data_IF_363598388242
#
_entry.id   IF_363598388242
#
_cell.length_a   1.000
_cell.length_b   1.000
_cell.length_c   1.000
_cell.angle_alpha   90.00
_cell.angle_beta   90.00
_cell.angle_gamma   90.00
#
_symmetry.space_group_name_H-M   'P 1'
#
loop_
_entity.id
_entity.type
_entity.pdbx_description
1 polymer ?
#
# COMPACT_ATOMS: atom_id res chain seq x y z
N UNK A 1 -30.95 -36.56 52.89
CA UNK A 1 -31.01 -35.52 52.47
C UNK A 1 -29.83 -35.06 51.69
N UNK A 2 -28.44 -35.55 52.07
CA UNK A 2 -26.96 -35.04 51.50
C UNK A 2 -27.01 -35.95 50.29
N UNK A 3 -27.65 -36.44 49.67
CA UNK A 3 -27.60 -37.90 48.34
C UNK A 3 -28.59 -36.26 47.46
N UNK A 4 -29.03 -36.08 47.48
CA UNK A 4 -29.45 -34.84 46.67
C UNK A 4 -29.14 -33.37 46.45
N UNK A 5 -28.79 -32.82 47.75
CA UNK A 5 -28.13 -31.29 47.75
C UNK A 5 -26.74 -31.83 46.53
N UNK A 6 -25.94 -32.86 46.25
CA UNK A 6 -25.10 -32.96 45.88
C UNK A 6 -25.08 -33.20 44.47
N UNK A 7 -26.87 -33.50 44.05
CA UNK A 7 -26.89 -33.81 42.92
C UNK A 7 -26.98 -32.32 42.12
N UNK A 8 -27.85 -31.89 42.84
CA UNK A 8 -28.38 -30.77 42.44
C UNK A 8 -27.39 -29.82 42.45
N UNK A 9 -26.15 -29.99 42.94
CA UNK A 9 -24.47 -29.28 42.97
C UNK A 9 -24.07 -29.83 41.52
N UNK A 10 -24.28 -31.00 41.16
CA UNK A 10 -23.55 -31.92 39.71
C UNK A 10 -24.60 -31.05 38.71
N UNK A 11 -25.77 -30.77 38.87
CA UNK A 11 -26.24 -30.06 37.64
C UNK A 11 -26.23 -28.70 37.76
N UNK A 12 -25.99 -28.17 38.78
CA UNK A 12 -25.45 -26.59 38.62
C UNK A 12 -24.44 -26.39 38.23
N UNK A 13 -23.69 -27.15 38.32
CA UNK A 13 -22.10 -26.84 37.94
C UNK A 13 -21.99 -27.71 36.15
N UNK A 14 -23.03 -29.02 35.91
CA UNK A 14 -23.17 -28.93 34.80
C UNK A 14 -23.70 -28.12 33.80
N UNK A 15 -24.92 -27.33 34.36
CA UNK A 15 -25.43 -26.07 33.31
C UNK A 15 -24.24 -24.93 33.32
N UNK A 16 -23.47 -25.00 34.16
CA UNK A 16 -22.74 -23.46 34.28
C UNK A 16 -21.22 -23.92 33.39
N UNK A 17 -21.19 -25.15 33.31
CA UNK A 17 -19.67 -25.42 32.11
C UNK A 17 -20.70 -25.18 30.43
N UNK A 18 -22.18 -26.05 30.49
CA UNK A 18 -22.89 -25.96 29.48
C UNK A 18 -22.96 -24.73 28.75
N UNK A 19 -23.07 -23.74 30.15
CA UNK A 19 -23.56 -22.58 29.46
C UNK A 19 -21.82 -21.48 29.14
N UNK A 20 -20.43 -21.73 29.75
CA UNK A 20 -19.60 -21.70 28.93
C UNK A 20 -19.72 -22.42 27.63
N UNK A 21 -21.03 -22.03 26.71
CA UNK A 21 -20.69 -22.10 25.29
C UNK A 21 -19.27 -21.17 24.66
N UNK A 22 -18.43 -21.55 23.64
CA UNK A 22 -17.70 -20.89 23.14
C UNK A 22 -17.29 -19.10 22.44
N UNK A 23 -18.16 -18.72 23.63
CA UNK A 23 -18.28 -17.15 23.10
C UNK A 23 -17.20 -16.52 24.03
N UNK A 24 -16.10 -16.83 23.58
CA UNK A 24 -14.64 -16.15 23.94
C UNK A 24 -14.79 -14.83 22.55
N UNK A 25 -15.51 -14.08 23.15
CA UNK A 25 -15.59 -12.81 22.74
C UNK A 25 -14.44 -11.79 21.70
N UNK A 26 -14.23 -12.26 20.86
CA UNK A 26 -14.00 -11.25 19.35
C UNK A 26 -15.65 -11.63 18.71
N UNK A 27 -16.78 -10.86 19.13
CA UNK A 27 -17.67 -10.77 18.35
C UNK A 27 -17.21 -9.57 17.29
N UNK A 28 -17.30 -10.22 15.89
CA UNK A 28 -17.09 -9.84 14.39
C UNK A 28 -17.84 -8.96 14.59
N UNK A 29 -18.20 -8.01 13.98
CA UNK A 29 -18.96 -7.12 14.20
C UNK A 29 -19.65 -6.94 12.55
N UNK A 30 -18.63 -7.58 11.20
CA UNK A 30 -18.75 -7.99 9.98
C UNK A 30 -18.62 -9.36 9.77
N UNK A 31 -19.13 -10.05 10.35
CA UNK A 31 -19.24 -11.57 10.27
C UNK A 31 -20.08 -11.50 8.62
N UNK A 32 -21.17 -10.68 8.64
CA UNK A 32 -22.31 -11.32 7.76
C UNK A 32 -21.98 -10.09 5.95
N UNK A 33 -20.72 -9.69 6.24
CA UNK A 33 -20.26 -8.78 5.07
C UNK A 33 -19.62 -9.59 4.00
N UNK A 34 -20.77 -9.66 2.46
CA UNK A 34 -19.99 -10.26 1.73
C UNK A 34 -19.04 -9.45 0.91
N UNK A 35 -18.10 -10.03 1.04
CA UNK A 35 -16.70 -8.52 0.67
C UNK A 35 -16.63 -8.55 -0.97
N UNK A 36 -17.09 -9.78 -2.10
CA UNK A 36 -17.09 -9.99 -3.51
C UNK A 36 -18.23 -9.01 -3.43
N UNK A 37 -19.54 -8.92 -2.86
CA UNK A 37 -20.44 -8.48 -2.93
C UNK A 37 -20.50 -6.91 -2.94
N UNK A 38 -19.85 -5.97 -1.83
CA UNK A 38 -19.14 -5.60 -1.38
C UNK A 38 -18.16 -4.13 -2.57
N UNK A 39 -17.11 -4.96 -2.72
CA UNK A 39 -16.25 -4.61 -4.13
C UNK A 39 -16.83 -4.34 -5.26
N UNK A 40 -18.08 -5.12 -5.75
CA UNK A 40 -19.27 -4.89 -7.08
C UNK A 40 -19.78 -3.50 -7.10
N UNK A 41 -20.31 -3.40 -5.62
CA UNK A 41 -21.27 -2.05 -4.88
C UNK A 41 -20.31 -1.04 -4.61
N UNK A 42 -18.88 -1.45 -4.29
CA UNK A 42 -18.09 -0.08 -4.40
C UNK A 42 -17.75 0.64 -5.62
N UNK A 43 -17.44 -0.45 -6.47
CA UNK A 43 -16.89 -0.22 -7.98
C UNK A 43 -17.96 0.53 -8.51
N UNK A 44 -19.64 -0.02 -8.74
CA UNK A 44 -20.84 0.95 -9.45
C UNK A 44 -20.40 2.03 -8.69
N UNK A 45 -20.54 2.58 -7.35
CA UNK A 45 -20.03 3.54 -6.45
C UNK A 45 -19.49 4.92 -7.25
N UNK A 46 -18.32 3.88 -7.43
CA UNK A 46 -17.27 4.70 -7.94
C UNK A 46 -17.22 5.37 -9.39
N UNK A 47 -17.78 4.10 -10.27
CA UNK A 47 -18.10 4.52 -11.77
C UNK A 47 -19.34 5.77 -11.81
N UNK A 48 -20.55 5.39 -10.89
CA UNK A 48 -21.20 6.38 -10.88
C UNK A 48 -20.90 8.04 -10.55
N UNK A 49 -19.86 7.90 -10.03
CA UNK A 49 -19.40 9.27 -9.55
C UNK A 49 -18.03 9.78 -10.75
N UNK A 50 -17.05 8.90 -11.14
CA UNK A 50 -16.74 9.61 -12.01
C UNK A 50 -17.52 10.20 -13.48
N UNK A 51 -18.49 9.58 -14.05
CA UNK A 51 -19.51 10.11 -14.76
C UNK A 51 -20.28 11.64 -14.37
N UNK A 52 -20.42 11.73 -12.97
CA UNK A 52 -21.35 12.77 -12.59
C UNK A 52 -19.78 13.75 -12.13
N UNK A 53 -18.69 13.93 -12.29
CA UNK A 53 -17.70 15.00 -11.66
C UNK A 53 -17.02 15.14 -12.93
N UNK A 54 -16.38 16.44 -13.30
CA UNK A 54 -15.12 16.65 -13.79
C UNK A 54 -14.21 17.17 -13.07
N UNK A 55 -12.64 17.31 -13.72
CA UNK A 55 -11.71 17.66 -12.64
C UNK A 55 -11.39 19.07 -13.40
N UNK A 56 -11.85 19.99 -12.37
CA UNK A 56 -11.18 21.76 -12.69
C UNK A 56 -9.90 22.00 -12.56
N UNK A 57 -8.88 21.59 -13.75
CA UNK A 57 -7.66 21.51 -13.52
C UNK A 57 -6.80 23.47 -12.87
N UNK A 58 -7.93 24.47 -13.01
CA UNK A 58 -7.52 25.95 -12.57
C UNK A 58 -7.96 25.89 -11.11
N UNK A 59 -8.67 24.93 -10.42
CA UNK A 59 -8.91 24.93 -9.14
C UNK A 59 -8.23 23.79 -8.74
N UNK A 60 -7.64 22.74 -9.25
CA UNK A 60 -6.66 21.31 -8.40
C UNK A 60 -7.98 20.97 -8.29
N UNK A 61 -8.60 20.63 -8.53
CA UNK A 61 -9.80 19.67 -7.86
C UNK A 61 -11.38 19.45 -8.37
N UNK A 62 -11.89 18.45 -7.93
CA UNK A 62 -12.75 17.42 -8.37
C UNK A 62 -13.93 18.47 -8.22
N UNK A 63 -14.64 18.29 -8.98
CA UNK A 63 -16.33 19.19 -9.21
C UNK A 63 -17.38 18.41 -9.82
N UNK A 64 -18.62 18.65 -9.12
CA UNK A 64 -19.87 18.06 -10.19
C UNK A 64 -19.82 18.30 -11.39
N UNK A 65 -20.04 17.49 -12.23
CA UNK A 65 -20.10 17.50 -13.57
C UNK A 65 -21.14 19.34 -14.30
N UNK A 66 -20.66 20.28 -14.90
CA UNK A 66 -21.25 21.18 -15.82
C UNK A 66 -21.10 20.51 -17.34
N UNK A 67 -22.38 21.23 -17.95
CA UNK A 67 -22.05 21.93 -19.17
C UNK A 67 -20.95 22.08 -19.98
N UNK A 68 -20.66 21.53 -20.94
CA UNK A 68 -18.92 21.54 -21.46
C UNK A 68 -18.01 21.24 -21.01
N UNK A 69 -18.06 20.19 -19.74
CA UNK A 69 -17.13 19.81 -19.26
C UNK A 69 -17.20 18.47 -19.20
N UNK A 70 -15.92 17.54 -19.42
CA UNK A 70 -15.86 15.84 -19.48
C UNK A 70 -15.32 15.53 -18.20
N UNK A 71 -16.25 14.42 -18.21
CA UNK A 71 -16.78 13.57 -17.02
C UNK A 71 -15.04 12.91 -17.04
N UNK A 72 -14.87 12.74 -15.88
CA UNK A 72 -13.73 12.09 -14.92
C UNK A 72 -13.61 10.85 -16.01
N UNK A 73 -14.32 9.81 -16.04
CA UNK A 73 -14.69 8.86 -16.34
C UNK A 73 -14.57 8.66 -18.15
N UNK A 74 -14.45 9.59 -18.76
CA UNK A 74 -14.48 9.82 -20.54
C UNK A 74 -12.81 10.77 -20.32
N UNK A 75 -12.35 10.76 -19.46
CA UNK A 75 -11.05 11.48 -19.42
C UNK A 75 -9.76 10.88 -19.76
N UNK A 76 -9.05 10.69 -20.51
CA UNK A 76 -8.21 9.83 -21.22
C UNK A 76 -6.92 10.13 -19.60
N UNK A 77 -6.97 11.15 -19.04
CA UNK A 77 -5.92 11.06 -17.93
C UNK A 77 -6.31 10.37 -16.44
N UNK A 78 -7.39 9.53 -16.72
CA UNK A 78 -8.07 8.45 -15.89
C UNK A 78 -7.58 7.44 -16.21
N UNK A 79 -6.76 6.36 -15.53
CA UNK A 79 -5.73 5.69 -15.60
C UNK A 79 -6.86 4.30 -14.32
N UNK A 80 -7.23 3.38 -14.99
CA UNK A 80 -7.91 2.45 -14.58
C UNK A 80 -7.11 1.05 -14.00
N UNK A 81 -6.73 0.56 -12.62
CA UNK A 81 -5.91 -0.83 -12.40
C UNK A 81 -6.54 -1.64 -11.85
N UNK A 82 -6.45 -2.78 -12.46
CA UNK A 82 -7.16 -4.14 -12.07
C UNK A 82 -6.14 -4.65 -10.50
N UNK A 83 -6.27 -4.69 -9.19
CA UNK A 83 -5.92 -5.14 -8.17
C UNK A 83 -6.57 -6.30 -7.64
N UNK A 84 -5.92 -7.28 -7.15
CA UNK A 84 -6.26 -8.65 -6.67
C UNK A 84 -5.77 -8.71 -5.52
N UNK A 85 -6.33 -8.51 -4.18
CA UNK A 85 -6.24 -8.57 -2.34
C UNK A 85 -7.44 -9.29 -2.18
N UNK A 86 -6.77 -10.81 -1.40
CA UNK A 86 -7.83 -11.72 -0.85
C UNK A 86 -8.23 -12.53 -2.29
N UNK A 87 -7.89 -12.78 -3.12
CA UNK A 87 -8.95 -13.63 -3.88
C UNK A 87 -10.05 -12.12 -4.62
N UNK A 88 -9.86 -11.36 -4.05
CA UNK A 88 -11.08 -10.54 -4.89
C UNK A 88 -10.38 -9.20 -6.01
N UNK A 89 -11.09 -9.30 -6.63
CA UNK A 89 -10.73 -8.22 -7.68
C UNK A 89 -11.35 -7.44 -8.10
N UNK A 90 -10.20 -6.24 -7.38
CA UNK A 90 -10.74 -4.52 -7.44
C UNK A 90 -10.55 -3.34 -8.50
N UNK A 91 -11.01 -2.62 -8.77
CA UNK A 91 -10.79 -1.44 -9.77
C UNK A 91 -10.51 -0.29 -9.14
N UNK A 92 -9.11 0.16 -9.12
CA UNK A 92 -8.50 1.10 -8.78
C UNK A 92 -8.95 2.55 -9.67
N UNK A 93 -8.72 3.63 -9.39
CA UNK A 93 -8.99 4.55 -10.48
C UNK A 93 -7.90 6.04 -10.12
N UNK A 94 -7.01 6.01 -11.15
CA UNK A 94 -6.14 7.38 -10.92
C UNK A 94 -6.38 8.19 -11.68
N UNK A 95 -6.95 9.40 -11.70
CA UNK A 95 -6.59 10.71 -12.50
C UNK A 95 -5.25 10.89 -12.17
N UNK A 96 -4.88 11.03 -13.13
CA UNK A 96 -3.26 11.78 -13.54
C UNK A 96 -3.79 13.18 -13.92
N UNK A 97 -3.38 13.83 -13.41
CA UNK A 97 -3.39 15.08 -13.24
C UNK A 97 -2.35 16.00 -13.77
N UNK A 98 -1.31 16.00 -13.43
CA UNK A 98 -0.06 16.07 -14.22
C UNK A 98 1.26 14.97 -13.60
N UNK A 99 1.50 14.18 -14.21
CA UNK A 99 2.09 13.05 -14.24
C UNK A 99 3.75 13.32 -13.30
N UNK A 100 4.34 13.94 -13.80
CA UNK A 100 5.69 14.64 -12.59
C UNK A 100 6.43 14.92 -13.79
N UNK A 101 7.84 15.66 -13.68
CA UNK A 101 9.17 15.92 -14.30
C UNK A 101 9.92 15.90 -13.18
N UNK A 102 11.00 15.22 -13.77
CA UNK A 102 12.34 15.56 -12.73
C UNK A 102 13.19 16.34 -13.29
N UNK A 103 13.24 17.27 -14.10
CA UNK A 103 13.98 18.31 -14.59
C UNK A 103 15.10 18.29 -15.01
N UNK A 104 15.54 18.90 -13.97
CA UNK A 104 17.38 18.70 -14.64
C UNK A 104 17.75 17.31 -13.64
N UNK A 105 17.16 17.02 -12.71
CA UNK A 105 16.96 15.27 -11.69
C UNK A 105 17.33 14.17 -12.71
N UNK A 106 17.90 12.87 -12.03
CA UNK A 106 17.68 11.83 -12.61
C UNK A 106 16.07 11.46 -13.17
N UNK A 107 15.51 11.37 -14.25
CA UNK A 107 14.75 10.28 -14.10
C UNK A 107 14.42 8.83 -13.61
N UNK A 108 13.67 8.70 -12.79
CA UNK A 108 13.47 7.67 -11.83
C UNK A 108 12.85 7.12 -12.47
N UNK A 109 11.95 7.34 -13.04
CA UNK A 109 10.85 6.81 -13.77
C UNK A 109 9.43 6.63 -12.55
N UNK A 110 8.43 5.75 -12.89
CA UNK A 110 7.55 5.81 -11.77
C UNK A 110 8.19 4.45 -10.04
N UNK A 111 7.34 5.04 -9.23
CA UNK A 111 7.67 3.99 -8.23
C UNK A 111 7.22 2.70 -8.23
N UNK A 112 8.05 1.78 -7.69
CA UNK A 112 7.60 0.45 -7.58
C UNK A 112 5.99 0.65 -6.18
N UNK A 113 5.71 -0.31 -6.44
CA UNK A 113 4.58 -0.68 -4.95
C UNK A 113 5.13 -0.49 -3.55
N UNK A 114 6.68 -0.98 -3.64
CA UNK A 114 7.49 -1.00 -2.58
C UNK A 114 8.17 0.38 -2.62
N UNK A 115 8.14 0.90 -2.95
CA UNK A 115 9.42 1.89 -2.72
C UNK A 115 9.28 2.83 -1.57
N UNK A 116 9.81 3.80 -1.12
CA UNK A 116 10.09 4.94 -0.55
C UNK A 116 9.04 5.89 -0.75
N UNK A 117 7.87 7.04 -0.84
CA UNK A 117 7.63 7.88 -1.37
C UNK A 117 7.43 9.17 -0.40
N UNK A 118 7.93 10.67 -0.87
CA UNK A 118 8.09 11.52 -0.46
C UNK A 118 6.52 12.57 -1.23
N UNK A 119 6.03 12.69 -0.35
CA UNK A 119 4.47 13.14 -0.87
C UNK A 119 3.52 13.92 0.42
N UNK A 120 2.89 14.95 -0.74
CA UNK A 120 1.48 15.52 -0.25
C UNK A 120 0.12 15.11 -0.24
N UNK A 121 -0.64 14.87 0.67
CA UNK A 121 -1.80 14.23 0.49
C UNK A 121 -3.16 15.23 1.23
N UNK A 122 -4.41 14.58 0.26
CA UNK A 122 -5.64 15.09 1.62
C UNK A 122 -6.48 14.42 1.33
N UNK A 123 -7.18 13.58 1.91
CA UNK A 123 -8.29 12.47 1.93
C UNK A 123 -9.66 12.87 2.35
N UNK A 124 -11.04 12.48 1.76
CA UNK A 124 -11.55 12.35 1.84
C UNK A 124 -12.78 11.22 2.07
N UNK A 125 -13.96 11.05 2.62
CA UNK A 125 -14.35 9.76 2.48
C UNK A 125 -15.31 10.29 1.72
N UNK A 126 -16.43 9.26 0.36
CA UNK A 126 -17.29 9.27 -0.18
C UNK A 126 -18.09 8.23 0.40
N UNK A 127 -19.55 9.02 -0.45
CA UNK A 127 -20.90 8.56 -0.10
C UNK A 127 -21.72 8.56 -1.18
N UNK A 128 -21.78 7.36 -2.10
CA UNK A 128 -22.33 7.31 -3.04
C UNK A 128 -21.79 7.76 -4.11
N UNK A 129 -22.83 9.21 -4.23
CA UNK A 129 -21.82 10.30 -5.54
C UNK A 129 -21.66 11.54 -5.03
N UNK A 130 -20.98 11.22 -3.97
CA UNK A 130 -20.78 12.73 -3.51
C UNK A 130 -19.68 12.53 -2.50
N UNK A 131 -18.86 13.39 -1.70
CA UNK A 131 -17.94 13.60 -1.00
C UNK A 131 -17.64 14.56 -0.07
N UNK A 132 -17.17 14.50 0.95
CA UNK A 132 -16.78 15.02 2.39
C UNK A 132 -16.46 16.04 1.70
N UNK A 133 -16.98 17.53 2.02
CA UNK A 133 -16.03 18.66 2.29
C UNK A 133 -14.89 18.86 2.92
N UNK A 134 -14.85 17.64 4.36
CA UNK A 134 -13.63 18.32 4.95
C UNK A 134 -12.95 16.70 4.61
N UNK A 135 -11.50 17.55 4.71
CA UNK A 135 -10.49 16.15 4.96
C UNK A 135 -10.50 15.49 6.64
N UNK A 136 -10.44 13.79 6.58
CA UNK A 136 -10.75 13.46 7.30
C UNK A 136 -8.86 13.30 7.68
N UNK A 137 -8.11 13.45 6.53
CA UNK A 137 -6.73 13.32 6.72
C UNK A 137 -6.00 14.23 6.00
N UNK A 138 -4.71 14.94 6.07
CA UNK A 138 -3.92 15.74 5.01
C UNK A 138 -2.74 16.45 5.54
N UNK A 139 -1.39 16.08 5.06
CA UNK A 139 -0.29 17.05 5.13
C UNK A 139 -0.03 17.73 4.15
N UNK A 140 0.45 18.99 4.00
CA UNK A 140 0.82 19.73 2.93
C UNK A 140 2.35 20.27 3.18
N UNK A 141 2.99 19.96 3.83
CA UNK A 141 4.27 19.73 4.11
C UNK A 141 5.57 18.86 3.66
N UNK A 142 4.90 17.88 3.55
CA UNK A 142 5.65 16.58 2.82
C UNK A 142 6.02 15.74 3.75
N UNK A 143 5.76 14.44 3.21
CA UNK A 143 5.69 13.35 4.31
C UNK A 143 6.57 11.99 3.88
N UNK A 144 7.32 11.23 4.13
CA UNK A 144 7.71 9.99 3.86
C UNK A 144 6.71 9.02 4.25
N UNK A 145 6.60 7.83 2.87
CA UNK A 145 5.93 6.86 3.24
C UNK A 145 6.98 5.68 2.54
N UNK A 146 6.90 4.67 3.14
CA UNK A 146 7.16 3.31 2.65
C UNK A 146 5.81 2.35 1.94
N UNK A 147 5.95 2.39 0.79
CA UNK A 147 4.78 2.27 -0.52
C UNK A 147 4.25 1.00 0.79
N UNK A 148 4.89 -0.13 1.07
CA UNK A 148 4.27 -1.41 1.86
C UNK A 148 3.37 -1.25 3.12
N UNK A 149 3.71 0.01 3.74
CA UNK A 149 3.20 0.08 5.24
C UNK A 149 2.09 1.46 4.86
N UNK A 150 1.48 1.46 3.93
CA UNK A 150 0.13 1.94 3.49
C UNK A 150 -0.88 1.12 3.20
N UNK A 151 -2.35 1.68 3.05
CA UNK A 151 -3.14 1.04 1.88
C UNK A 151 -2.52 0.86 0.69
N UNK A 152 -3.62 -0.51 0.16
CA UNK A 152 -3.25 -0.64 -1.24
C UNK A 152 -3.46 0.21 -2.26
N UNK A 153 -4.49 0.97 -1.80
CA UNK A 153 -4.56 2.11 -3.00
C UNK A 153 -3.87 3.23 -3.27
N UNK A 154 -2.92 3.22 -1.76
CA UNK A 154 -1.57 4.01 -2.48
C UNK A 154 -0.20 3.61 -3.19
N UNK A 155 -0.55 2.39 -2.17
CA UNK A 155 1.02 1.58 -3.45
C UNK A 155 0.88 1.01 -4.58
N UNK A 156 -0.27 0.87 -5.06
CA UNK A 156 -0.63 0.99 -6.47
C UNK A 156 -0.73 2.34 -6.52
N UNK A 157 -1.50 2.99 -6.75
CA UNK A 157 -2.00 4.83 -6.87
C UNK A 157 -0.11 5.12 -7.29
N UNK A 158 0.41 5.73 -6.35
CA UNK A 158 1.54 6.15 -6.99
C UNK A 158 2.28 5.38 -8.11
N UNK A 159 2.19 4.44 -8.31
CA UNK A 159 2.88 3.65 -9.47
C UNK A 159 2.64 4.29 -10.50
N UNK A 160 1.32 5.21 -10.67
CA UNK A 160 1.32 6.31 -12.27
C UNK A 160 1.57 7.45 -12.27
N UNK A 161 2.40 8.21 -11.05
CA UNK A 161 3.13 9.46 -11.27
C UNK A 161 4.58 8.95 -10.98
N UNK A 162 5.00 10.32 -11.56
CA UNK A 162 6.71 10.57 -11.45
C UNK A 162 7.00 11.85 -10.90
N UNK A 163 8.42 11.42 -9.87
CA UNK A 163 8.86 12.01 -9.06
C UNK A 163 9.54 13.54 -9.76
N UNK A 164 8.87 14.79 -8.94
CA UNK A 164 9.84 16.28 -9.23
C UNK A 164 11.58 16.10 -9.30
N UNK A 165 11.99 17.49 -8.85
CA UNK A 165 13.21 18.16 -9.27
C UNK A 165 13.28 18.86 -8.02
N UNK A 166 14.39 18.32 -7.31
CA UNK A 166 14.65 19.10 -6.10
C UNK A 166 14.95 20.69 -6.31
N UNK A 167 14.17 21.86 -5.69
CA UNK A 167 14.80 23.29 -5.82
C UNK A 167 16.34 23.62 -5.77
N UNK A 168 16.84 24.09 -7.20
CA UNK A 168 18.32 24.32 -7.01
C UNK A 168 18.35 25.98 -6.64
N UNK A 169 19.35 26.42 -6.30
CA UNK A 169 19.34 28.17 -6.85
C UNK A 169 19.53 28.56 -7.96
N UNK A 170 18.94 29.65 -8.33
CA UNK A 170 18.69 30.02 -9.62
C UNK A 170 20.65 30.70 -10.47
N UNK A 171 20.58 31.56 -9.41
CA UNK A 171 22.42 31.64 -9.58
C UNK A 171 23.53 30.69 -9.93
N UNK A 172 23.33 29.65 -9.08
CA UNK A 172 24.51 28.51 -8.75
C UNK A 172 24.06 27.46 -9.40
N UNK A 173 23.15 27.02 -9.64
CA UNK A 173 22.66 25.94 -9.69
C UNK A 173 22.49 24.57 -8.76
N UNK A 174 23.14 25.60 -7.51
CA UNK A 174 23.31 24.00 -6.84
C UNK A 174 22.51 24.41 -5.35
N UNK A 175 23.08 24.06 -4.41
CA UNK A 175 21.95 23.95 -2.87
C UNK A 175 21.43 24.92 -2.82
N UNK A 176 19.80 24.82 -2.80
CA UNK A 176 19.03 26.44 -2.02
C UNK A 176 18.57 26.43 -0.78
N UNK A 177 19.12 28.14 -0.88
CA UNK A 177 19.30 28.09 0.74
C UNK A 177 17.95 28.53 1.41
N UNK A 178 17.11 27.23 1.70
CA UNK A 178 15.46 27.53 2.33
C UNK A 178 15.33 26.23 2.33
N UNK A 179 14.07 25.90 3.07
CA UNK A 179 13.44 24.66 3.29
C UNK A 179 13.11 23.89 1.67
N UNK A 180 13.88 22.30 2.32
CA UNK A 180 13.79 21.10 0.85
C UNK A 180 12.74 21.48 0.46
N UNK A 181 12.42 21.95 -1.10
CA UNK A 181 11.21 22.24 -1.91
C UNK A 181 11.62 21.39 -3.17
N UNK A 182 10.58 20.87 -3.48
CA UNK A 182 10.33 19.80 -4.53
C UNK A 182 9.84 20.64 -5.63
N UNK A 183 10.25 21.06 -7.06
CA UNK A 183 9.15 21.69 -8.27
C UNK A 183 8.54 20.45 -8.77
N UNK A 184 7.68 20.52 -9.44
CA UNK A 184 6.77 19.69 -10.80
C UNK A 184 6.55 18.11 -10.10
N UNK A 185 6.08 18.03 -9.02
CA UNK A 185 6.08 16.83 -8.42
C UNK A 185 4.77 16.12 -9.46
N UNK A 186 4.39 14.43 -9.68
CA UNK A 186 3.18 14.59 -10.48
C UNK A 186 2.16 14.78 -9.05
N UNK A 187 0.74 14.86 -9.80
CA UNK A 187 -0.58 15.44 -9.01
C UNK A 187 -1.40 14.52 -9.80
N UNK A 188 -1.93 13.56 -8.93
CA UNK A 188 -3.59 12.82 -9.03
C UNK A 188 -4.45 13.05 -7.86
N UNK A 189 -5.37 12.19 -8.67
CA UNK A 189 -6.68 11.92 -7.42
C UNK A 189 -6.94 10.66 -7.58
N UNK A 190 -6.96 10.01 -6.40
CA UNK A 190 -7.12 7.65 -6.08
C UNK A 190 -8.44 7.92 -6.01
N UNK A 191 -9.11 7.16 -6.46
CA UNK A 191 -10.67 6.97 -6.27
C UNK A 191 -10.42 5.70 -5.84
N UNK A 192 -10.59 4.92 -4.44
CA UNK A 192 -10.06 3.52 -3.47
C UNK A 192 -11.45 3.20 -3.62
N UNK A 193 -11.88 2.07 -4.00
CA UNK A 193 -12.68 0.91 -3.33
C UNK A 193 -12.38 0.72 -1.91
N UNK A 194 -13.31 0.14 -1.15
CA UNK A 194 -13.10 0.06 0.49
C UNK A 194 -12.12 -0.89 0.92
N UNK A 195 -12.08 -2.30 0.16
CA UNK A 195 -11.27 -2.94 -0.55
C UNK A 195 -9.73 -3.05 -0.37
N UNK A 196 -9.71 -1.91 -0.96
CA UNK A 196 -8.12 -1.08 -1.07
C UNK A 196 -7.80 -0.22 -0.34
N UNK A 197 -8.53 0.34 0.93
CA UNK A 197 -8.64 1.19 1.87
C UNK A 197 -8.31 0.44 3.15
N UNK A 198 -9.59 0.58 4.19
CA UNK A 198 -10.09 0.28 5.21
C UNK A 198 -10.34 -1.11 4.99
N UNK A 199 -10.86 -2.19 4.68
CA UNK A 199 -11.36 -3.70 4.53
C UNK A 199 -11.68 -3.86 5.87
N UNK A 200 -13.09 -4.76 6.34
CA UNK A 200 -13.69 -5.11 7.33
C UNK A 200 -12.77 -6.42 7.24
N UNK A 201 -12.24 -7.22 6.61
CA UNK A 201 -11.48 -7.95 6.80
C UNK A 201 -10.42 -7.96 7.35
N UNK A 202 -9.79 -6.76 7.36
CA UNK A 202 -8.73 -6.55 8.28
C UNK A 202 -9.37 -6.28 10.33
N UNK A 203 -9.16 -7.13 11.15
CA UNK A 203 -9.93 -6.95 12.48
C UNK A 203 -9.24 -5.13 13.40
N UNK A 204 -7.96 -4.88 12.21
CA UNK A 204 -7.71 -3.77 12.94
C UNK A 204 -8.03 -2.45 12.73
N UNK A 205 -9.48 -2.58 11.50
CA UNK A 205 -10.17 -1.35 10.75
C UNK A 205 -11.53 -1.67 11.65
N UNK A 206 -11.80 -2.63 12.50
CA UNK A 206 -13.05 -3.17 13.03
C UNK A 206 -13.64 -1.07 13.50
N UNK A 207 -13.15 -0.53 14.26
CA UNK A 207 -13.25 0.59 14.95
C UNK A 207 -13.09 1.78 14.33
N UNK A 208 -12.61 1.97 13.07
CA UNK A 208 -11.91 2.96 12.24
C UNK A 208 -14.02 3.43 11.80
N UNK A 209 -13.84 4.78 11.69
CA UNK A 209 -14.98 5.40 11.15
C UNK A 209 -14.60 5.13 9.38
N UNK A 210 -13.67 4.87 8.77
CA UNK A 210 -13.54 4.86 7.61
C UNK A 210 -13.56 3.17 6.94
N UNK A 211 -13.71 2.20 7.90
CA UNK A 211 -14.16 0.66 7.54
C UNK A 211 -15.40 1.07 6.38
N UNK A 212 -15.09 -0.19 5.88
CA UNK A 212 -15.88 -0.19 4.24
C UNK A 212 -16.00 0.79 3.41
N UNK A 213 -15.52 2.01 3.75
CA UNK A 213 -15.86 3.39 2.70
C UNK A 213 -14.93 3.23 1.64
N UNK A 214 -15.48 4.18 0.84
CA UNK A 214 -14.81 4.70 -0.15
C UNK A 214 -14.13 5.77 0.04
N UNK A 215 -12.80 5.85 -0.84
CA UNK A 215 -12.17 7.01 -0.37
C UNK A 215 -11.80 7.85 -1.02
N UNK A 216 -11.57 8.98 -1.86
CA UNK A 216 -10.80 9.80 -2.20
C UNK A 216 -9.99 10.75 -1.82
N UNK A 217 -8.60 10.36 -2.50
CA UNK A 217 -7.48 11.76 -2.20
C UNK A 217 -6.82 12.13 -2.96
N UNK A 218 -6.57 13.45 -2.71
CA UNK A 218 -5.52 14.12 -3.65
C UNK A 218 -4.64 13.69 -3.75
N UNK A 219 -3.45 13.51 -4.08
CA UNK A 219 -1.84 13.19 -4.12
C UNK A 219 -1.02 14.16 -4.76
N UNK A 220 -0.09 14.19 -4.52
CA UNK A 220 1.68 14.95 -5.10
C UNK A 220 2.11 13.93 -4.63
N UNK A 221 2.94 13.78 -5.65
CA UNK A 221 4.17 12.68 -5.64
C UNK A 221 5.44 13.95 -5.64
N UNK A 222 6.06 14.18 -4.59
CA UNK A 222 7.18 15.23 -4.53
C UNK A 222 8.49 14.78 -5.29
N UNK A 223 9.36 13.35 -4.90
CA UNK A 223 10.02 12.96 -5.04
C UNK A 223 10.09 11.49 -3.91
N UNK A 224 10.91 9.90 -4.78
CA UNK A 224 10.52 8.73 -4.35
C UNK A 224 12.35 8.58 -4.22
N UNK A 225 12.54 6.74 -3.32
CA UNK A 225 14.17 6.14 -3.99
C UNK A 225 13.40 5.48 -4.40
N UNK A 226 13.89 4.77 -5.83
CA UNK A 226 13.82 4.04 -6.65
C UNK A 226 14.41 2.65 -5.91
N UNK A 227 14.39 1.45 -5.97
CA UNK A 227 14.75 0.42 -5.58
C UNK A 227 14.73 0.36 -3.96
N UNK A 228 13.94 0.68 -3.16
CA UNK A 228 14.45 1.03 -1.85
C UNK A 228 14.66 -0.75 -1.25
N UNK A 229 15.50 -0.70 -0.34
CA UNK A 229 16.26 -1.51 0.45
C UNK A 229 15.73 -1.35 1.20
N UNK A 230 15.31 -2.05 2.74
CA UNK A 230 14.44 -1.86 3.39
C UNK A 230 15.26 -2.22 4.67
N UNK A 231 16.11 -3.14 5.13
CA UNK A 231 16.98 -3.81 5.67
C UNK A 231 18.53 -2.98 5.22
N UNK A 232 18.49 -2.97 4.13
CA UNK A 232 19.91 -2.17 3.76
C UNK A 232 20.63 -3.52 3.67
N UNK A 233 20.72 -4.11 2.88
CA UNK A 233 21.25 -5.38 3.02
C UNK A 233 21.70 -6.01 1.40
N UNK A 234 21.62 -4.64 0.63
CA UNK A 234 22.01 -4.32 -0.97
C UNK A 234 20.99 -5.07 -1.82
N UNK A 235 19.99 -6.10 -1.19
CA UNK A 235 19.14 -6.50 -2.31
C UNK A 235 17.91 -5.63 -2.05
N UNK A 236 17.41 -4.69 -3.35
CA UNK A 236 16.44 -3.81 -3.20
C UNK A 236 15.16 -4.98 -3.01
N UNK A 237 13.99 -4.44 -2.24
CA UNK A 237 12.77 -5.27 -1.72
C UNK A 237 12.28 -5.38 -3.09
N UNK A 238 11.96 -4.79 -4.08
CA UNK A 238 11.24 -5.25 -4.97
C UNK A 238 11.80 -6.66 -5.73
N UNK A 239 13.17 -7.19 -5.54
CA UNK A 239 14.03 -8.49 -5.63
C UNK A 239 13.88 -9.50 -5.15
N UNK A 240 13.11 -8.63 -3.94
CA UNK A 240 12.27 -10.18 -3.24
C UNK A 240 11.36 -10.83 -2.98
N UNK A 241 10.75 -10.38 -3.85
CA UNK A 241 9.59 -11.02 -4.18
C UNK A 241 10.01 -12.17 -5.35
N UNK A 242 9.92 -13.18 -4.66
CA UNK A 242 11.53 -14.33 -5.11
C UNK A 242 9.82 -15.46 -6.13
N UNK A 243 9.31 -15.47 -5.47
CA UNK A 243 7.88 -16.12 -6.50
C UNK A 243 7.17 -15.45 -7.43
N UNK A 244 7.14 -14.20 -7.27
CA UNK A 244 6.79 -13.19 -8.28
C UNK A 244 4.92 -13.14 -8.23
N UNK A 245 4.86 -13.37 -7.26
CA UNK A 245 3.21 -13.40 -7.10
C UNK A 245 2.71 -12.15 -6.38
N UNK A 246 3.44 -11.12 -6.22
CA UNK A 246 3.22 -9.34 -6.00
C UNK A 246 3.43 -9.23 -3.96
N UNK A 247 4.05 -10.13 -3.50
CA UNK A 247 4.00 -9.71 -2.41
C UNK A 247 5.09 -10.14 -1.39
N UNK A 248 6.04 -9.31 -1.34
CA UNK A 248 7.26 -9.51 -0.61
C UNK A 248 6.86 -9.78 0.42
N UNK A 249 6.21 -9.32 1.61
CA UNK A 249 5.82 -9.88 3.13
C UNK A 249 5.27 -11.70 3.12
N UNK A 250 5.39 -12.40 2.51
CA UNK A 250 5.32 -13.98 2.46
C UNK A 250 6.73 -14.59 1.72
N UNK A 251 7.34 -13.76 1.04
CA UNK A 251 8.95 -14.40 0.81
C UNK A 251 9.79 -14.11 2.09
N UNK A 252 10.29 -15.41 2.51
CA UNK A 252 11.30 -16.48 4.38
C UNK A 252 11.52 -17.33 3.96
N UNK A 253 12.76 -17.31 3.59
CA UNK A 253 13.66 -17.83 2.57
C UNK A 253 14.16 -18.89 3.86
N UNK A 254 14.22 -18.61 5.12
CA UNK A 254 15.07 -19.39 6.26
C UNK A 254 13.83 -20.04 7.21
N UNK A 255 12.95 -19.09 6.87
CA UNK A 255 11.73 -19.65 8.12
C UNK A 255 11.44 -18.74 9.22
N UNK A 256 11.84 -18.06 10.05
CA UNK A 256 11.95 -17.60 11.09
C UNK A 256 11.25 -16.62 11.37
N UNK A 257 10.37 -16.41 10.39
CA UNK A 257 9.30 -15.32 10.65
C UNK A 257 9.31 -14.03 10.36
N UNK A 258 10.37 -13.35 9.55
CA UNK A 258 10.82 -12.16 9.05
C UNK A 258 10.79 -12.45 7.28
N UNK A 259 9.83 -11.69 6.87
CA UNK A 259 10.52 -11.47 5.42
C UNK A 259 11.39 -11.51 4.98
N UNK A 260 12.33 -11.88 4.26
CA UNK A 260 13.25 -11.33 2.93
C UNK A 260 13.33 -10.12 3.33
N UNK A 261 13.17 -9.06 2.95
CA UNK A 261 12.83 -7.55 2.86
C UNK A 261 13.10 -6.28 4.01
N UNK A 262 12.78 -7.61 5.08
CA UNK A 262 13.13 -7.07 6.30
C UNK A 262 14.39 -8.12 7.74
N UNK A 263 14.72 -8.97 6.56
CA UNK A 263 15.35 -9.45 7.32
C UNK A 263 17.38 -9.18 6.99
N UNK A 264 18.45 -9.32 7.51
CA UNK A 264 19.81 -8.95 6.84
C UNK A 264 20.47 -10.09 6.35
N UNK A 265 20.22 -11.78 6.80
CA UNK A 265 20.52 -12.93 6.81
C UNK A 265 19.63 -14.06 6.20
N UNK A 266 19.04 -13.63 4.52
CA UNK A 266 18.08 -14.16 4.50
C UNK A 266 17.93 -15.50 4.29
N UNK A 267 18.83 -16.20 4.29
CA UNK A 267 18.93 -17.44 4.27
C UNK A 267 18.98 -18.52 6.23
N UNK A 268 19.82 -17.72 6.35
CA UNK A 268 19.48 -17.85 8.29
C UNK A 268 20.95 -18.42 8.63
N UNK A 269 21.81 -18.16 7.82
CA UNK A 269 23.24 -18.78 7.70
C UNK A 269 23.98 -18.80 8.44
N UNK A 270 24.19 -17.17 9.26
CA UNK A 270 25.28 -16.58 9.93
C UNK A 270 25.64 -15.78 9.07
N UNK A 271 26.04 -15.25 7.82
CA UNK A 271 26.58 -14.24 6.90
C UNK A 271 25.95 -13.13 6.26
N UNK A 272 25.49 -12.26 6.32
CA UNK A 272 24.94 -11.49 6.19
C UNK A 272 24.57 -11.67 4.40
N UNK A 273 23.46 -10.70 3.98
CA UNK A 273 23.66 -10.93 2.68
C UNK A 273 24.45 -10.12 1.85
N UNK A 274 24.51 -8.94 2.33
CA UNK A 274 25.41 -7.97 1.95
C UNK A 274 26.85 -8.53 1.65
N UNK A 275 27.56 -9.58 2.16
CA UNK A 275 28.46 -9.80 2.55
C UNK A 275 28.82 -11.19 1.91
N UNK A 276 27.51 -11.66 0.74
CA UNK A 276 27.08 -13.12 1.07
C UNK A 276 28.00 -12.14 -1.04
N UNK A 277 28.12 -11.16 -1.56
CA UNK A 277 28.90 -10.73 -2.76
C UNK A 277 30.22 -11.50 -2.89
N UNK A 278 29.83 -12.23 -3.71
CA UNK A 278 31.57 -13.46 -3.99
C UNK A 278 32.71 -12.59 -4.78
N UNK A 279 31.70 -11.70 -5.47
CA UNK A 279 32.54 -10.96 -6.64
C UNK A 279 32.83 -9.74 -6.36
N UNK A 280 32.99 -8.83 -5.32
CA UNK A 280 33.08 -7.45 -4.92
C UNK A 280 32.34 -6.78 -5.89
N UNK A 281 31.06 -6.67 -6.52
CA UNK A 281 30.51 -5.27 -7.39
C UNK A 281 29.82 -5.03 -6.83
N UNK A 282 29.37 -5.19 -5.33
CA UNK A 282 27.97 -4.78 -5.06
C UNK A 282 26.45 -5.01 -5.14
N UNK A 283 26.31 -6.38 -6.12
CA UNK A 283 25.37 -6.90 -5.81
C UNK A 283 25.26 -8.62 -5.83
N UNK A 284 24.61 -8.95 -4.14
CA UNK A 284 24.52 -10.20 -4.12
C UNK A 284 23.70 -11.00 -4.98
N UNK A 285 22.49 -10.22 -5.82
CA UNK A 285 21.72 -11.17 -6.26
C UNK A 285 22.19 -11.78 -7.64
N UNK A 286 23.37 -11.87 -8.18
CA UNK A 286 24.02 -12.12 -9.04
C UNK A 286 25.44 -13.05 -8.76
N UNK A 287 25.53 -13.64 -7.62
CA UNK A 287 26.71 -14.43 -7.37
C UNK A 287 25.73 -16.05 -7.00
N UNK A 288 26.88 -16.79 -7.64
CA UNK A 288 25.94 -18.44 -7.57
C UNK A 288 27.40 -19.26 -7.33
N UNK A 289 27.95 -19.46 -5.90
CA UNK A 289 29.27 -19.93 -5.68
C UNK A 289 28.56 -21.64 -5.67
N UNK A 290 27.37 -22.03 -5.66
CA UNK A 290 26.84 -23.34 -5.79
C UNK A 290 27.18 -23.99 -6.73
N UNK A 291 28.26 -24.80 -7.18
CA UNK A 291 28.37 -25.69 -8.03
C UNK A 291 27.31 -26.97 -8.48
N UNK A 292 26.08 -27.30 -7.37
CA UNK A 292 25.28 -28.07 -6.85
C UNK A 292 23.67 -27.21 -7.26
N UNK A 293 23.93 -26.04 -7.41
CA UNK A 293 22.51 -25.30 -7.37
C UNK A 293 22.94 -23.94 -8.49
N UNK A 294 23.27 -23.92 -9.32
CA UNK A 294 23.82 -23.13 -9.83
C UNK A 294 22.85 -21.89 -10.26
N UNK A 295 21.62 -21.90 -10.06
CA UNK A 295 20.43 -20.88 -9.88
C UNK A 295 19.85 -20.76 -8.79
N UNK A 296 20.44 -20.86 -7.67
CA UNK A 296 20.30 -20.42 -6.41
C UNK A 296 21.10 -19.40 -6.08
N UNK A 297 21.41 -18.21 -5.87
CA UNK A 297 22.27 -17.16 -5.22
C UNK A 297 22.42 -17.60 -4.10
N UNK A 298 23.79 -16.78 -3.62
CA UNK A 298 24.59 -17.07 -2.78
C UNK A 298 23.57 -16.78 -1.58
N UNK A 299 23.40 -15.82 -1.50
CA UNK A 299 22.21 -15.06 -0.12
C UNK A 299 20.86 -15.43 -0.27
N UNK A 300 20.68 -16.59 -0.52
CA UNK A 300 19.18 -17.30 -0.80
C UNK A 300 19.60 -18.95 -0.35
N UNK A 301 21.15 -19.26 -0.40
CA UNK A 301 21.65 -20.58 0.27
C UNK A 301 22.27 -20.79 1.20
N UNK A 302 21.60 -21.74 2.12
CA UNK A 302 22.64 -21.70 3.86
C UNK A 302 23.53 -23.00 3.84
N UNK A 303 24.05 -23.53 2.51
CA UNK A 303 25.55 -24.24 2.38
C UNK A 303 26.22 -23.02 1.44
N UNK A 304 26.11 -21.43 1.28
CA UNK A 304 27.81 -21.07 1.24
C UNK A 304 27.82 -19.88 2.36
N UNK A 305 29.14 -19.47 2.60
CA UNK A 305 28.91 -18.73 3.84
C UNK A 305 30.26 -18.13 3.50
#
# INVERSE_FOLDING_TARGET
MTKLKNIIGIIIFATIIYACGDDNFINNPFADIDHEALAISDNDSLVKFLKNHYYDADLDSVKTLITGKTPIFEDDKLKTMSVTENDIDYKLYVYVAKEGDSGSDPDKGNPTKVDSVYVNYAGRTMSGTTFSSFNFDSNSTGIWFNLLSVIKGWSYGYTKLKGGELKKDPNTGGVFNGPITYLNGGKGVLFIPSGLAYPSSNTQNYTSSLVDTNLLFYIDLLTFVPDTDHDNDGVPTIKEDLDNDGNVNNDDTDGDGFPNYFDVDDDGDGVFTKDEDANDDGDPTNDFSDSTNPTLPDYLNPNIK
#
